data_IF_370965175765
#
_entry.id   IF_370965175765
#
_cell.length_a   1.000
_cell.length_b   1.000
_cell.length_c   1.000
_cell.angle_alpha   90.00
_cell.angle_beta   90.00
_cell.angle_gamma   90.00
#
_symmetry.space_group_name_H-M   'P 1'
#
loop_
_entity.id
_entity.type
_entity.pdbx_description
1 polymer ?
#
# COMPACT_ATOMS: atom_id res chain seq x y z
N UNK A 1 -5.44 -8.49 -5.79
CA UNK A 1 -4.25 -8.92 -5.13
C UNK A 1 -2.93 -9.30 -6.32
N UNK A 2 -3.35 -10.41 -6.87
CA UNK A 2 -2.60 -10.95 -7.96
C UNK A 2 -1.66 -9.93 -9.15
N UNK A 3 -2.74 -8.68 -9.56
CA UNK A 3 -1.75 -8.01 -10.54
C UNK A 3 -1.15 -7.33 -10.10
N UNK A 4 -1.04 -6.71 -8.99
CA UNK A 4 0.00 -5.71 -8.14
C UNK A 4 0.91 -6.30 -7.97
N UNK A 5 0.71 -8.10 -7.69
CA UNK A 5 2.53 -8.93 -7.65
C UNK A 5 2.90 -8.84 -8.96
N UNK A 6 2.34 -9.08 -9.71
CA UNK A 6 2.78 -9.47 -11.12
C UNK A 6 3.74 -7.74 -11.61
N UNK A 7 2.75 -6.70 -11.03
CA UNK A 7 3.44 -5.26 -11.38
C UNK A 7 4.91 -5.18 -10.38
N UNK A 8 4.83 -5.65 -9.17
CA UNK A 8 5.91 -5.82 -8.26
C UNK A 8 7.52 -6.62 -8.93
N UNK A 9 6.97 -7.78 -9.11
CA UNK A 9 8.01 -8.32 -9.69
C UNK A 9 8.54 -7.95 -11.32
N UNK A 10 7.70 -7.70 -11.98
CA UNK A 10 8.09 -6.77 -13.17
C UNK A 10 9.27 -5.83 -13.18
N UNK A 11 8.66 -4.76 -12.76
CA UNK A 11 9.69 -3.86 -11.95
C UNK A 11 10.70 -3.70 -11.49
N UNK A 12 10.96 -5.11 -10.24
CA UNK A 12 12.03 -5.45 -9.64
C UNK A 12 12.85 -6.53 -10.35
N UNK A 13 12.18 -7.35 -11.36
CA UNK A 13 12.90 -8.62 -11.24
C UNK A 13 13.31 -8.39 -13.46
N UNK A 14 12.42 -7.26 -13.83
CA UNK A 14 12.45 -7.23 -14.81
C UNK A 14 11.24 -8.09 -15.76
N UNK A 15 10.83 -7.96 -17.40
CA UNK A 15 9.94 -8.42 -18.23
C UNK A 15 10.16 -9.52 -18.01
N UNK A 16 10.38 -10.63 -17.83
CA UNK A 16 10.18 -11.96 -16.93
C UNK A 16 9.48 -11.96 -15.70
N UNK A 17 9.02 -11.12 -15.53
CA UNK A 17 8.62 -11.26 -13.94
C UNK A 17 7.72 -12.47 -13.35
N UNK A 18 8.64 -13.11 -12.26
CA UNK A 18 8.21 -14.84 -12.24
C UNK A 18 6.86 -14.65 -10.71
N UNK A 19 6.37 -13.41 -10.64
CA UNK A 19 5.27 -13.24 -9.53
C UNK A 19 4.43 -14.79 -9.33
N UNK A 20 4.61 -15.73 -7.97
CA UNK A 20 3.46 -16.95 -8.18
C UNK A 20 2.20 -16.45 -7.46
N UNK A 21 2.87 -15.78 -5.56
CA UNK A 21 1.63 -15.46 -4.87
C UNK A 21 2.18 -14.56 -3.69
N UNK A 22 1.46 -13.82 -2.45
CA UNK A 22 1.92 -13.35 -1.52
C UNK A 22 1.84 -13.78 -0.65
N UNK A 23 2.59 -14.09 0.23
CA UNK A 23 3.11 -14.83 1.69
C UNK A 23 2.48 -14.05 2.77
N UNK A 24 1.13 -14.14 2.71
CA UNK A 24 0.80 -13.09 4.33
C UNK A 24 1.36 -14.32 5.79
N UNK A 25 1.67 -13.46 6.76
CA UNK A 25 1.42 -13.72 8.37
C UNK A 25 0.38 -13.84 9.02
N UNK A 26 -0.26 -14.11 9.58
CA UNK A 26 -1.61 -13.44 10.44
C UNK A 26 -0.91 -12.71 11.11
N UNK A 27 -1.92 -11.53 10.87
CA UNK A 27 -1.88 -10.06 11.59
C UNK A 27 -1.79 -9.03 10.30
N UNK A 28 -1.25 -9.43 9.44
CA UNK A 28 -1.05 -8.57 8.08
C UNK A 28 -1.98 -8.69 7.04
N UNK A 29 -3.18 -9.03 7.41
CA UNK A 29 -4.16 -9.06 6.70
C UNK A 29 -4.94 -8.05 6.85
N UNK A 30 -6.05 -7.10 5.86
CA UNK A 30 -6.77 -6.31 5.97
C UNK A 30 -7.95 -7.14 7.15
N UNK A 31 -8.53 -6.01 8.02
CA UNK A 31 -9.25 -6.20 9.69
C UNK A 31 -8.77 -7.47 10.67
N UNK A 32 -7.83 -7.76 10.32
CA UNK A 32 -6.76 -8.95 11.62
C UNK A 32 -6.50 -7.48 12.42
N UNK A 33 -7.30 -8.48 13.95
CA UNK A 33 -6.49 -7.91 15.32
C UNK A 33 -5.69 -7.98 15.91
N UNK A 34 -4.47 -8.82 15.06
CA UNK A 34 -3.18 -9.35 15.96
C UNK A 34 -1.94 -8.31 15.10
N UNK A 35 -1.60 -8.23 15.64
CA UNK A 35 0.10 -7.33 15.14
C UNK A 35 1.34 -8.40 14.86
N UNK A 36 1.24 -8.79 13.76
CA UNK A 36 2.58 -9.53 13.20
C UNK A 36 4.10 -9.72 13.44
N UNK A 37 4.41 -8.24 13.68
CA UNK A 37 5.62 -7.67 14.01
C UNK A 37 6.23 -7.71 15.50
N UNK A 38 4.88 -7.91 16.73
CA UNK A 38 4.93 -7.80 17.95
C UNK A 38 5.18 -8.87 18.60
N UNK A 39 5.77 -9.61 19.47
CA UNK A 39 5.71 -10.78 20.19
C UNK A 39 4.46 -10.54 20.97
N UNK A 40 4.17 -12.24 20.66
CA UNK A 40 2.54 -12.74 20.77
C UNK A 40 2.44 -12.81 22.87
N UNK A 41 1.08 -12.51 23.13
CA UNK A 41 0.00 -12.16 22.26
C UNK A 41 -0.11 -10.30 22.25
N UNK A 42 0.17 -10.25 21.43
CA UNK A 42 0.36 -8.52 20.61
C UNK A 42 -1.27 -8.39 19.90
N UNK A 43 -2.31 -7.49 20.74
CA UNK A 43 -3.97 -7.61 19.97
C UNK A 43 -3.02 -5.98 19.33
N UNK A 44 -3.93 -5.63 18.55
CA UNK A 44 -4.27 -4.75 18.02
C UNK A 44 -5.33 -3.38 18.33
N UNK A 45 -5.53 -2.66 18.98
CA UNK A 45 -6.68 -1.81 19.66
C UNK A 45 -7.96 -1.60 18.51
N UNK A 46 -7.28 -1.21 17.96
CA UNK A 46 -8.00 -1.29 15.90
C UNK A 46 -7.87 -2.39 15.35
N UNK A 47 -8.71 -2.70 14.25
CA UNK A 47 -8.56 -3.43 13.33
C UNK A 47 -7.58 -3.07 12.37
N UNK A 48 -6.82 -3.68 11.80
CA UNK A 48 -6.03 -2.99 10.55
C UNK A 48 -6.53 -2.66 9.36
N UNK A 49 -5.93 -1.85 9.27
CA UNK A 49 -6.91 -0.69 7.97
C UNK A 49 -6.55 -1.19 6.54
N UNK A 50 -5.49 -2.00 6.60
CA UNK A 50 -4.69 -2.24 5.21
C UNK A 50 -4.13 -3.44 5.08
N UNK A 51 -3.04 -3.66 4.13
CA UNK A 51 -2.57 -5.02 3.91
C UNK A 51 -1.24 -4.51 3.80
N UNK A 52 0.16 -5.65 4.80
CA UNK A 52 1.30 -5.73 4.90
C UNK A 52 1.65 -6.58 3.77
N UNK A 53 2.18 -6.09 2.81
CA UNK A 53 3.04 -6.56 2.06
C UNK A 53 4.38 -6.44 2.20
N UNK A 54 4.70 -8.08 2.71
CA UNK A 54 5.95 -8.43 3.67
C UNK A 54 6.94 -8.68 2.52
N UNK A 55 6.53 -10.05 1.83
CA UNK A 55 7.21 -10.82 0.95
C UNK A 55 6.12 -11.43 0.01
N UNK A 56 6.65 -12.03 -0.93
CA UNK A 56 5.96 -12.88 -1.99
C UNK A 56 7.44 -14.30 -2.70
N UNK A 57 6.47 -15.22 -2.97
CA UNK A 57 7.47 -16.27 -3.70
C UNK A 57 6.81 -16.05 -4.70
N UNK A 58 8.18 -16.54 -5.76
CA UNK A 58 8.27 -16.38 -7.20
C UNK A 58 7.99 -18.18 -7.69
N UNK A 59 7.78 -18.05 -9.15
CA UNK A 59 7.21 -19.37 -9.37
C UNK A 59 8.35 -20.54 -9.37
N UNK A 60 9.18 -20.09 -8.61
CA UNK A 60 10.68 -21.21 -8.79
C UNK A 60 10.30 -21.48 -7.03
N UNK A 61 9.42 -20.70 -6.58
CA UNK A 61 10.01 -21.42 -5.10
C UNK A 61 10.32 -20.14 -4.24
N UNK A 62 11.20 -19.10 -4.49
CA UNK A 62 12.09 -18.78 -4.32
C UNK A 62 11.54 -16.77 -3.42
N UNK A 63 11.81 -17.28 -1.88
CA UNK A 63 11.21 -16.10 -1.92
C UNK A 63 12.01 -14.43 -1.81
N UNK A 64 10.65 -13.60 -2.17
CA UNK A 64 11.22 -12.35 -2.27
C UNK A 64 10.79 -11.25 -1.04
N UNK A 65 11.68 -10.59 -0.49
CA UNK A 65 11.09 -9.61 0.60
C UNK A 65 10.93 -8.32 -0.13
N UNK A 66 10.32 -7.62 0.62
CA UNK A 66 9.80 -5.90 -0.24
C UNK A 66 10.69 -4.86 0.61
N UNK A 67 11.65 -5.41 1.75
CA UNK A 67 11.94 -4.52 1.93
C UNK A 67 13.00 -3.86 0.62
N UNK A 68 13.71 -1.85 0.66
CA UNK A 68 14.05 -1.64 -0.63
C UNK A 68 13.82 -1.86 -1.77
N UNK A 69 12.21 -2.66 -2.20
CA UNK A 69 12.11 -2.68 -3.18
C UNK A 69 11.53 -1.36 -3.98
N UNK A 70 11.02 -1.23 -5.26
CA UNK A 70 10.36 -0.64 -5.77
C UNK A 70 8.93 -0.82 -5.78
N UNK A 71 7.87 0.07 -5.66
CA UNK A 71 6.86 0.33 -5.35
C UNK A 71 6.09 0.61 -6.65
N UNK A 72 5.18 -0.25 -7.68
CA UNK A 72 4.74 0.54 -8.82
C UNK A 72 3.05 0.81 -8.66
N UNK A 73 2.90 1.95 -9.77
CA UNK A 73 1.04 2.52 -9.46
C UNK A 73 0.36 1.28 -9.56
N UNK A 74 -0.54 0.83 -9.31
CA UNK A 74 -1.57 -0.55 -9.35
C UNK A 74 -2.27 -0.08 -10.47
N UNK A 75 -2.66 1.08 -10.89
CA UNK A 75 -3.48 1.69 -11.74
C UNK A 75 -3.55 2.67 -12.48
N UNK A 76 -4.13 3.28 -13.35
CA UNK A 76 -4.13 4.66 -14.06
C UNK A 76 -4.01 5.07 -12.58
N UNK A 77 -3.12 6.45 -11.98
CA UNK A 77 -3.56 7.11 -10.43
C UNK A 77 -3.05 8.60 -11.18
N UNK A 78 -3.87 9.81 -10.29
CA UNK A 78 -3.35 10.64 -9.42
C UNK A 78 -2.14 10.79 -8.05
N UNK A 79 -1.32 11.21 -8.22
CA UNK A 79 -0.76 11.12 -6.46
C UNK A 79 -1.19 12.56 -6.13
N UNK A 80 -1.82 12.44 -4.90
CA UNK A 80 -2.61 13.76 -4.58
C UNK A 80 -2.44 14.01 -3.06
N UNK A 81 -1.38 13.56 -2.58
CA UNK A 81 -0.51 13.78 -1.30
C UNK A 81 0.55 12.91 -1.01
N UNK A 82 1.57 13.43 0.50
CA UNK A 82 2.72 12.71 0.40
C UNK A 82 2.46 13.63 1.85
N UNK A 83 2.96 12.60 2.85
CA UNK A 83 2.66 13.28 4.63
C UNK A 83 3.66 12.63 5.08
N UNK A 84 4.83 13.18 6.20
CA UNK A 84 5.30 12.35 6.86
C UNK A 84 4.30 12.14 8.02
N UNK A 85 4.42 10.96 8.54
CA UNK A 85 3.66 10.44 9.61
C UNK A 85 4.17 9.08 10.12
N UNK A 86 3.03 8.55 11.05
CA UNK A 86 3.17 7.53 11.86
C UNK A 86 3.72 6.27 11.31
N UNK A 87 3.66 5.80 9.70
CA UNK A 87 4.09 5.21 8.94
C UNK A 87 5.65 5.64 8.76
N UNK A 88 6.70 6.81 9.19
CA UNK A 88 7.42 6.90 8.67
C UNK A 88 7.10 8.35 7.78
N UNK A 89 6.37 7.48 6.47
CA UNK A 89 6.43 8.80 5.11
C UNK A 89 4.67 7.87 4.42
N UNK A 90 3.67 8.17 3.89
CA UNK A 90 2.55 8.07 3.35
C UNK A 90 2.29 8.45 1.82
N UNK A 91 1.88 8.02 0.49
CA UNK A 91 1.63 8.47 -0.40
C UNK A 91 0.16 8.17 -0.71
N UNK A 92 -0.46 9.46 -1.32
CA UNK A 92 -2.06 8.96 -1.34
C UNK A 92 -2.09 8.88 -2.80
N UNK A 93 -2.52 7.86 -3.64
CA UNK A 93 -3.24 7.66 -4.80
C UNK A 93 -4.30 7.51 -5.14
N UNK A 94 -5.04 8.15 -6.02
CA UNK A 94 -6.33 8.36 -6.54
C UNK A 94 -6.74 8.15 -7.46
N UNK A 95 -6.97 6.73 -7.85
CA UNK A 95 -7.26 6.12 -9.36
C UNK A 95 -7.82 7.34 -9.95
N UNK A 96 -7.50 7.37 -11.87
CA UNK A 96 -8.41 7.73 -12.35
C UNK A 96 -9.61 6.91 -13.33
N UNK A 97 -10.90 7.68 -13.93
CA UNK A 97 -11.83 6.81 -13.94
C UNK A 97 -11.34 6.42 -15.43
N UNK A 98 -11.95 4.57 -15.83
CA UNK A 98 -12.84 4.26 -15.05
C UNK A 98 -13.32 3.39 -14.12
N UNK A 99 -12.02 2.77 -13.51
CA UNK A 99 -11.51 1.51 -13.12
C UNK A 99 -12.27 1.70 -11.42
N UNK A 100 -12.25 2.97 -10.51
CA UNK A 100 -12.20 3.23 -9.02
C UNK A 100 -13.11 4.47 -8.72
N UNK A 101 -14.29 5.03 -9.46
CA UNK A 101 -14.69 6.63 -8.56
C UNK A 101 -14.89 6.06 -7.09
N UNK A 102 -14.37 7.42 -6.29
CA UNK A 102 -14.31 7.22 -4.69
C UNK A 102 -13.22 6.29 -3.73
N UNK A 103 -12.13 5.87 -4.72
CA UNK A 103 -10.91 5.07 -4.46
C UNK A 103 -10.10 6.00 -3.83
N UNK A 104 -9.31 5.80 -2.69
CA UNK A 104 -7.97 6.36 -2.31
C UNK A 104 -7.41 5.18 -1.91
N UNK A 105 -6.23 5.16 -2.73
CA UNK A 105 -4.91 3.98 -2.22
C UNK A 105 -3.98 4.93 -1.58
N UNK A 106 -3.54 4.27 -0.16
CA UNK A 106 -2.48 4.75 0.81
C UNK A 106 -1.28 4.21 0.89
N UNK A 107 -0.02 4.61 0.55
CA UNK A 107 0.89 3.63 0.48
C UNK A 107 1.68 3.78 1.25
N UNK A 108 1.72 3.28 2.80
CA UNK A 108 2.29 3.52 3.50
C UNK A 108 4.34 2.76 4.05
N UNK A 109 5.00 3.47 4.78
CA UNK A 109 6.31 3.09 4.98
C UNK A 109 6.98 3.15 3.76
N UNK A 110 6.60 4.20 2.63
CA UNK A 110 7.58 4.31 1.55
C UNK A 110 8.40 5.66 1.64
N UNK A 111 9.23 5.82 0.21
CA UNK A 111 9.98 7.02 0.01
C UNK A 111 9.47 7.01 -1.33
N UNK A 112 8.40 8.23 -1.36
CA UNK A 112 8.19 8.71 -2.55
C UNK A 112 9.26 8.92 -3.86
N UNK A 113 9.23 8.26 -5.21
CA UNK A 113 10.10 8.76 -6.35
C UNK A 113 9.15 9.61 -6.99
N UNK A 114 8.02 10.18 -6.77
CA UNK A 114 7.34 11.14 -7.78
C UNK A 114 6.64 12.35 -7.12
N UNK A 115 6.46 13.20 -7.46
CA UNK A 115 5.87 14.20 -6.91
C UNK A 115 4.35 14.47 -6.93
N UNK A 116 3.80 15.51 -5.91
CA UNK A 116 2.30 15.16 -6.10
C UNK A 116 1.59 16.53 -7.40
N UNK A 117 0.82 15.99 -7.86
CA UNK A 117 0.26 16.27 -9.07
C UNK A 117 -0.13 15.25 -9.80
N UNK A 118 1.63 14.28 -10.03
CA UNK A 118 1.80 14.00 -11.22
C UNK A 118 1.04 12.47 -11.42
N UNK A 119 0.73 12.27 -12.32
CA UNK A 119 -0.26 10.94 -13.06
C UNK A 119 0.67 9.97 -13.64
N UNK A 120 0.47 8.84 -13.12
CA UNK A 120 1.03 7.63 -13.04
C UNK A 120 0.24 6.80 -14.00
N UNK A 121 0.95 5.57 -14.75
CA UNK A 121 -0.14 4.63 -15.23
C UNK A 121 0.22 3.09 -14.44
N UNK A 122 -0.51 1.90 -14.60
CA UNK A 122 0.27 0.92 -13.90
C UNK A 122 1.48 0.27 -13.79
N UNK A 123 2.16 -0.10 -13.18
CA UNK A 123 3.74 -0.14 -13.32
C UNK A 123 4.64 0.75 -13.17
N UNK A 124 4.13 1.88 -13.52
CA UNK A 124 5.02 3.35 -13.18
C UNK A 124 5.62 3.35 -12.13
N UNK A 125 6.95 3.19 -11.55
CA UNK A 125 7.29 3.61 -10.27
C UNK A 125 6.95 4.91 -9.45
N UNK A 126 6.02 4.52 -8.30
CA UNK A 126 5.72 5.52 -7.54
C UNK A 126 6.72 5.75 -6.52
N UNK A 127 7.40 4.78 -6.02
CA UNK A 127 8.07 4.74 -4.70
C UNK A 127 9.20 3.84 -4.52
N UNK A 128 10.01 3.80 -3.65
CA UNK A 128 10.31 2.26 -2.70
C UNK A 128 9.75 2.24 -1.42
N UNK A 129 10.30 1.05 -0.79
CA UNK A 129 9.75 0.33 0.48
C UNK A 129 11.13 1.16 1.29
N UNK A 130 10.62 2.04 2.03
CA UNK A 130 11.78 2.01 3.23
C UNK A 130 11.68 1.08 4.28
N UNK A 131 12.56 0.16 5.20
CA UNK A 131 12.45 -0.13 6.63
C UNK A 131 11.99 0.73 7.50
N UNK A 132 10.85 0.39 8.20
CA UNK A 132 10.54 0.99 9.55
C UNK A 132 12.38 0.95 10.71
N UNK A 133 12.16 1.90 11.44
CA UNK A 133 12.55 1.69 12.49
C UNK A 133 12.52 1.04 13.33
N UNK A 134 13.00 0.21 14.36
CA UNK A 134 12.89 -0.66 15.63
C UNK A 134 12.93 -2.10 14.88
N UNK A 135 11.61 -2.50 15.03
CA UNK A 135 11.62 -4.65 15.52
C UNK A 135 10.63 -4.54 14.38
N UNK A 136 10.26 -3.44 13.62
CA UNK A 136 9.09 -3.50 12.04
C UNK A 136 10.13 -3.93 10.89
N UNK A 137 9.40 -5.29 10.26
CA UNK A 137 9.86 -5.73 9.39
C UNK A 137 9.86 -4.67 8.28
N UNK A 138 10.79 -4.49 6.92
CA UNK A 138 10.46 -3.45 6.22
C UNK A 138 9.75 -4.12 4.75
N UNK A 139 8.23 -3.51 5.34
CA UNK A 139 7.07 -3.81 4.02
C UNK A 139 6.41 -2.87 3.74
N UNK A 140 5.93 -3.10 2.62
CA UNK A 140 4.93 -2.07 1.79
C UNK A 140 3.54 -2.37 2.97
N UNK A 141 2.87 -1.56 3.78
CA UNK A 141 1.51 -0.94 4.17
C UNK A 141 0.15 -0.34 3.22
N UNK A 142 -0.87 -0.80 2.40
CA UNK A 142 -1.79 -0.71 1.54
C UNK A 142 -2.93 -0.17 2.25
N UNK A 143 -3.25 0.74 2.22
CA UNK A 143 -4.45 0.65 2.68
C UNK A 143 -5.52 1.11 1.37
N UNK A 144 -6.61 0.64 1.52
CA UNK A 144 -7.81 1.44 0.39
C UNK A 144 -9.00 1.70 0.61
N UNK A 145 -9.33 2.90 1.20
CA UNK A 145 -10.63 3.92 1.01
C UNK A 145 -11.72 4.22 0.18
N UNK A 146 -13.32 3.96 0.38
CA UNK A 146 -13.75 4.06 -0.68
C UNK A 146 -15.17 5.23 -0.05
N UNK A 147 -15.35 6.44 -0.80
CA UNK A 147 -15.85 7.32 -0.89
C UNK A 147 -15.84 8.35 -1.35
N UNK A 148 -16.74 9.41 -1.18
CA UNK A 148 -16.78 10.88 -2.08
C UNK A 148 -15.28 12.02 -1.23
N UNK A 149 -14.45 11.96 -1.61
CA UNK A 149 -13.08 12.53 -0.96
C UNK A 149 -13.08 13.92 -1.35
N UNK A 150 -13.43 14.47 -2.59
CA UNK A 150 -13.50 15.83 -3.18
C UNK A 150 -13.64 16.79 -2.44
N UNK A 151 -14.20 16.85 -1.68
CA UNK A 151 -14.69 18.02 -0.29
C UNK A 151 -13.60 18.29 0.61
N UNK A 152 -12.66 17.11 0.44
CA UNK A 152 -11.44 17.48 1.34
C UNK A 152 -10.43 18.37 0.93
N UNK A 153 -9.97 19.19 2.13
CA UNK A 153 -9.02 19.54 1.60
C UNK A 153 -7.76 19.53 0.71
N UNK A 154 -7.22 19.95 0.11
CA UNK A 154 -6.20 19.93 -0.87
C UNK A 154 -5.11 18.70 -0.30
N UNK A 155 -4.43 18.75 0.69
CA UNK A 155 -3.46 18.23 1.18
C UNK A 155 -4.36 17.02 2.25
N UNK A 156 -4.09 15.77 1.63
CA UNK A 156 -4.76 14.79 2.31
C UNK A 156 -3.93 14.36 3.48
N UNK A 157 -4.33 13.86 4.76
CA UNK A 157 -3.36 13.08 5.75
C UNK A 157 -4.28 12.13 6.10
N UNK A 158 -3.76 11.58 7.13
CA UNK A 158 -4.50 10.70 8.03
C UNK A 158 -5.47 10.80 9.03
N UNK A 159 -5.50 12.28 9.37
CA UNK A 159 -6.40 12.54 10.71
C UNK A 159 -7.46 13.02 9.58
N UNK A 160 -7.12 13.44 8.16
CA UNK A 160 -8.36 14.47 7.45
C UNK A 160 -9.23 12.96 6.81
N UNK A 161 -8.43 12.08 6.56
CA UNK A 161 -9.31 10.62 6.07
C UNK A 161 -9.98 10.04 7.57
N UNK A 162 -9.58 9.79 8.55
CA UNK A 162 -10.37 9.40 9.21
C UNK A 162 -11.53 9.69 10.44
N UNK A 163 -11.41 11.11 9.74
CA UNK A 163 -11.97 12.38 10.76
C UNK A 163 -13.27 11.91 9.83
N UNK A 164 -13.52 11.42 8.52
CA UNK A 164 -14.48 11.70 7.38
C UNK A 164 -15.36 10.59 7.63
N UNK A 165 -16.92 10.65 8.03
CA UNK A 165 -17.86 9.75 7.96
C UNK A 165 -17.99 9.26 6.29
N UNK A 166 -17.94 9.89 5.75
CA UNK A 166 -18.20 9.66 3.94
C UNK A 166 -17.01 8.71 3.54
N UNK A 167 -16.00 8.60 4.82
CA UNK A 167 -14.87 7.15 4.21
C UNK A 167 -14.70 6.05 5.11
N UNK A 168 -14.85 5.19 4.06
CA UNK A 168 -14.62 3.74 5.06
C UNK A 168 -13.33 3.31 4.66
N UNK A 169 -12.62 2.27 5.15
CA UNK A 169 -11.67 1.30 4.85
C UNK A 169 -12.48 -0.12 3.79
N UNK A 170 -11.40 -0.31 2.96
CA UNK A 170 -11.62 -1.08 2.29
C UNK A 170 -10.88 -2.00 2.08
N UNK A 171 -11.03 -3.49 1.77
CA UNK A 171 -9.91 -4.43 1.60
C UNK A 171 -9.12 -3.56 0.30
N UNK A 172 -8.01 -3.50 0.04
CA UNK A 172 -7.49 -3.31 -0.75
C UNK A 172 -7.05 -4.12 -2.37
N UNK A 173 -7.27 -3.97 -3.55
CA UNK A 173 -6.93 -4.62 -4.53
C UNK A 173 -7.98 -5.87 -4.44
N UNK A 174 -9.13 -5.61 -4.20
CA UNK A 174 -10.42 -6.48 -3.84
C UNK A 174 -11.12 -7.04 -5.12
N UNK A 175 -10.41 -6.54 -6.49
CA UNK A 175 -10.96 -7.22 -7.66
C UNK A 175 -10.20 -8.42 -8.22
#
# INVERSE_FOLDING_TARGET
MQQFGLLVSRINQGDGGDFGRWLFEPGMAFGDMVSWWRPAPARRAVAHEGVDFYRYEDRYGRHQYMADRLVPAPCRCRIVAVCDDFLGRSLFLVPQQPVAEGQIFVFGHITPLVEIGRQVQAGDVVGRVTTPQGRVPGHLHVSCLQGDWRHLPQQLSWPTLLAEPGLRFVRPFAA
#
